data_IF_515701872006
#
_entry.id   IF_515701872006
#
_cell.length_a   1.000
_cell.length_b   1.000
_cell.length_c   1.000
_cell.angle_alpha   90.00
_cell.angle_beta   90.00
_cell.angle_gamma   90.00
#
_symmetry.space_group_name_H-M   'P 1'
#
loop_
_entity.id
_entity.type
_entity.pdbx_description
1 polymer ?
#
# COMPACT_ATOMS: atom_id res chain seq x y z
N UNK A 1 6.16 6.49 -18.25
CA UNK A 1 6.12 5.32 -17.15
C UNK A 1 6.94 5.04 -16.64
N UNK A 2 7.20 4.37 -15.21
CA UNK A 2 8.08 4.48 -14.25
C UNK A 2 9.15 3.39 -14.45
N UNK A 3 10.45 3.44 -14.15
CA UNK A 3 11.39 2.42 -14.18
C UNK A 3 11.17 1.17 -13.25
N UNK A 4 10.75 1.80 -12.19
CA UNK A 4 11.05 0.57 -10.85
C UNK A 4 10.05 -0.37 -10.40
N UNK A 5 9.98 -1.00 -9.62
CA UNK A 5 9.20 -2.29 -9.51
C UNK A 5 8.20 -1.98 -8.57
N UNK A 6 7.80 -0.51 -8.32
CA UNK A 6 6.89 0.36 -7.57
C UNK A 6 5.82 0.54 -8.70
N UNK A 7 5.44 0.62 -9.26
CA UNK A 7 4.43 0.88 -10.58
C UNK A 7 3.03 1.16 -9.90
N UNK A 8 2.23 1.20 -8.51
CA UNK A 8 1.26 2.09 -8.15
C UNK A 8 1.35 3.32 -8.04
N UNK A 9 0.73 4.60 -8.61
CA UNK A 9 1.02 5.74 -8.39
C UNK A 9 0.58 6.00 -6.77
N UNK A 10 -0.29 5.27 -6.08
CA UNK A 10 -0.54 5.96 -4.53
C UNK A 10 0.56 5.38 -4.19
N UNK A 11 0.38 4.52 -4.05
CA UNK A 11 1.50 3.86 -3.31
C UNK A 11 2.68 4.57 -3.31
N UNK A 12 3.25 4.75 -4.73
CA UNK A 12 4.95 5.44 -5.20
C UNK A 12 4.74 6.80 -4.41
N UNK A 13 3.46 7.72 -4.96
CA UNK A 13 3.20 9.07 -3.52
C UNK A 13 3.62 8.45 -1.93
N UNK A 14 2.45 7.76 -1.67
CA UNK A 14 2.65 7.49 -0.08
C UNK A 14 4.43 7.77 0.23
N UNK A 15 5.05 6.24 -0.26
CA UNK A 15 6.48 6.46 -0.15
C UNK A 15 7.57 7.45 0.08
N UNK A 16 7.11 8.13 -0.98
CA UNK A 16 7.83 9.12 -1.53
C UNK A 16 8.13 10.12 -0.31
N UNK A 17 6.45 10.38 0.25
CA UNK A 17 6.46 11.33 1.66
C UNK A 17 6.93 11.20 2.86
N UNK A 18 7.53 9.61 2.69
CA UNK A 18 7.42 9.38 4.45
C UNK A 18 9.01 10.25 4.98
N UNK A 19 8.56 10.88 6.14
CA UNK A 19 9.29 11.81 6.64
C UNK A 19 10.00 10.76 8.03
N UNK A 20 11.04 11.13 8.72
CA UNK A 20 11.40 10.35 9.86
C UNK A 20 10.66 10.03 10.79
N UNK A 21 9.85 8.82 10.93
CA UNK A 21 9.13 8.50 12.50
C UNK A 21 7.80 8.67 11.46
N UNK A 22 7.33 8.40 10.42
CA UNK A 22 6.67 8.35 9.50
C UNK A 22 6.45 6.47 9.26
N UNK A 23 5.22 5.85 9.46
CA UNK A 23 4.84 5.00 9.21
C UNK A 23 3.65 4.48 8.51
N UNK A 24 4.10 3.05 7.76
CA UNK A 24 3.01 2.80 6.40
C UNK A 24 2.88 0.92 6.96
N UNK A 25 1.82 0.69 7.07
CA UNK A 25 1.23 -0.38 7.16
C UNK A 25 0.79 -1.15 6.12
N UNK A 26 0.92 -2.60 6.38
CA UNK A 26 0.67 -3.28 5.06
C UNK A 26 -0.73 -4.07 5.96
N UNK A 27 -1.74 -4.26 5.54
CA UNK A 27 -3.18 -4.90 6.46
C UNK A 27 -3.45 -5.72 5.68
N UNK A 28 -4.54 -6.88 6.18
CA UNK A 28 -5.23 -7.98 5.33
C UNK A 28 -6.63 -7.21 5.36
N UNK A 29 -7.76 -7.66 4.28
CA UNK A 29 -8.90 -7.14 4.59
C UNK A 29 -9.63 -7.18 5.41
N UNK A 30 -9.73 -7.79 6.75
CA UNK A 30 -10.64 -7.51 7.74
C UNK A 30 -9.84 -6.39 8.62
N UNK A 31 -8.97 -5.52 8.60
CA UNK A 31 -7.99 -4.81 9.65
C UNK A 31 -8.86 -3.32 9.15
N UNK A 32 -9.91 -2.69 10.75
CA UNK A 32 -10.60 -1.46 10.60
C UNK A 32 -9.35 -0.50 10.09
N UNK A 33 -9.64 0.19 9.54
CA UNK A 33 -9.26 1.50 9.22
C UNK A 33 -9.64 2.90 9.56
N UNK A 34 -9.52 4.13 9.91
CA UNK A 34 -9.71 5.47 10.24
C UNK A 34 -10.52 5.91 8.56
N UNK A 35 -11.64 6.04 8.83
CA UNK A 35 -12.06 6.81 7.61
C UNK A 35 -11.62 8.05 6.82
N UNK A 36 -10.20 8.14 6.70
CA UNK A 36 -9.55 9.42 6.38
C UNK A 36 -8.89 8.73 4.66
N UNK A 37 -8.18 9.46 4.24
CA UNK A 37 -7.62 10.11 2.67
C UNK A 37 -6.20 9.46 2.61
N UNK A 38 -6.22 8.47 3.39
CA UNK A 38 -4.76 7.35 3.93
C UNK A 38 -4.76 6.39 3.32
N UNK A 39 -6.04 5.52 3.50
CA UNK A 39 -6.00 4.34 2.61
C UNK A 39 -5.71 4.32 1.28
N UNK A 40 -4.67 3.43 0.99
CA UNK A 40 -4.63 2.62 -0.45
C UNK A 40 -5.51 1.26 -0.60
N UNK A 41 -6.56 0.55 -1.13
CA UNK A 41 -6.95 0.11 -1.33
C UNK A 41 -6.70 -0.71 -2.32
N UNK A 42 -5.66 -2.02 -2.43
CA UNK A 42 -5.27 -2.31 -3.34
C UNK A 42 -6.05 -4.19 -3.49
N UNK A 43 -7.33 -4.43 -2.94
CA UNK A 43 -7.75 -5.68 -2.27
C UNK A 43 -8.46 -5.77 -4.08
N UNK A 44 -8.56 -6.92 -5.19
CA UNK A 44 -9.29 -6.59 -6.01
C UNK A 44 -10.35 -8.05 -5.22
N UNK A 45 -9.83 -8.98 -4.90
CA UNK A 45 -11.06 -9.88 -4.74
C UNK A 45 -10.17 -11.13 -3.21
N UNK A 46 -10.67 -12.22 -2.71
CA UNK A 46 -10.37 -12.72 -1.53
C UNK A 46 -8.57 -13.48 -1.90
N UNK A 47 -7.89 -12.71 -1.07
CA UNK A 47 -6.36 -13.65 -1.77
C UNK A 47 -5.41 -12.96 -2.83
N UNK A 48 -6.30 -11.73 -3.79
CA UNK A 48 -5.70 -11.14 -4.65
C UNK A 48 -5.49 -9.66 -4.51
N UNK A 49 -4.33 -9.03 -4.50
CA UNK A 49 -2.89 -9.36 -4.32
C UNK A 49 -2.95 -10.09 -2.81
N UNK A 50 -2.01 -11.33 -3.02
CA UNK A 50 -1.84 -12.10 -1.51
C UNK A 50 -0.78 -10.95 -0.65
N UNK A 51 -0.93 -10.87 0.56
CA UNK A 51 -0.12 -9.92 1.67
C UNK A 51 1.19 -9.75 1.17
N UNK A 52 1.89 -11.18 0.92
CA UNK A 52 3.28 -10.94 0.42
C UNK A 52 3.63 -10.61 -0.93
N UNK A 53 2.55 -10.48 -2.05
CA UNK A 53 3.06 -9.80 -2.68
C UNK A 53 2.66 -8.42 -2.93
N UNK A 54 2.07 -7.64 -1.92
CA UNK A 54 2.47 -6.44 -1.45
C UNK A 54 3.42 -5.88 -0.93
N UNK A 55 4.05 -6.92 -0.09
CA UNK A 55 5.35 -6.40 0.84
C UNK A 55 6.36 -6.91 0.38
N UNK A 56 6.66 -8.04 -0.96
CA UNK A 56 7.62 -8.57 -1.48
C UNK A 56 8.21 -7.46 -2.68
N UNK A 57 9.22 -6.67 -2.42
CA UNK A 57 9.69 -5.52 -3.35
C UNK A 57 10.95 -6.49 -4.70
#
# INVERSE_FOLDING_TARGET
MKKSAVLNEHVSKAIATIGHFDLLTINDAGMPIPNDHRRIDLAVTKNLPRFIDVLAT
#
